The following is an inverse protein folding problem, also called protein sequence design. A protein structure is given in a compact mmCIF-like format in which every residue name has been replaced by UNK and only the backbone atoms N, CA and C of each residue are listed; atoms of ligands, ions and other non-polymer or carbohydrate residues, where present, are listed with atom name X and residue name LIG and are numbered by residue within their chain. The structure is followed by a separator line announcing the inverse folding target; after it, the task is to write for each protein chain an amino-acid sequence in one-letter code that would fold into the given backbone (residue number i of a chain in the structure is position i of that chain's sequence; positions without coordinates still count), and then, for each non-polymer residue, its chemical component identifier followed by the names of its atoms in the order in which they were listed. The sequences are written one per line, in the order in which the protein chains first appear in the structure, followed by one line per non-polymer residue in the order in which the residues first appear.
data_IF_895460105232
#
_entry.id   IF_895460105232
#
_cell.length_a   1.000
_cell.length_b   1.000
_cell.length_c   1.000
_cell.angle_alpha   90.00
_cell.angle_beta   90.00
_cell.angle_gamma   90.00
#
_symmetry.space_group_name_H-M   'P 1'
#
loop_
_entity.id
_entity.type
_entity.pdbx_description
1 polymer ?
#
# COMPACT_ATOMS: atom_id res chain seq x y z
N UNK A 1 -13.77 7.50 -1.05
CA UNK A 1 -12.43 7.17 -0.99
C UNK A 1 -11.24 7.93 -1.97
N UNK A 2 -10.57 8.17 -1.40
CA UNK A 2 -9.33 9.01 -1.76
C UNK A 2 -8.57 7.89 -2.91
N UNK A 3 -8.18 8.65 -3.68
CA UNK A 3 -7.47 7.51 -4.85
C UNK A 3 -6.12 6.98 -3.79
N UNK A 4 -5.22 7.39 -2.94
CA UNK A 4 -4.42 7.03 -2.26
C UNK A 4 -4.73 5.87 -1.23
N UNK A 5 -6.30 5.90 -0.86
CA UNK A 5 -6.09 5.59 0.09
C UNK A 5 -6.33 3.70 -0.47
N UNK A 6 -7.50 3.80 -1.56
CA UNK A 6 -7.54 3.09 -2.86
C UNK A 6 -5.92 2.51 -3.29
N UNK A 7 -5.24 3.19 -3.33
CA UNK A 7 -3.44 2.14 -3.63
C UNK A 7 -3.27 1.59 -2.64
N UNK A 8 -3.06 2.32 -1.20
CA UNK A 8 -2.95 1.39 -0.21
C UNK A 8 -3.49 0.12 -0.22
N UNK A 9 -4.87 0.01 -0.16
CA UNK A 9 -5.86 -0.98 -0.32
C UNK A 9 -5.42 -1.86 -1.07
N UNK A 10 -5.17 -1.80 -2.77
CA UNK A 10 -4.94 -2.57 -3.46
C UNK A 10 -4.01 -3.50 -3.14
N UNK A 11 -3.12 -2.61 -2.57
CA UNK A 11 -1.51 -2.82 -2.21
C UNK A 11 -1.60 -4.61 -1.64
N UNK A 12 -2.41 -3.91 -0.18
CA UNK A 12 -2.65 -4.34 1.08
C UNK A 12 -3.52 -5.83 0.41
N UNK A 13 -4.57 -6.09 -0.43
CA UNK A 13 -5.53 -6.95 -0.78
C UNK A 13 -4.41 -7.95 -1.87
N UNK A 14 -3.44 -7.60 -2.93
CA UNK A 14 -2.80 -8.14 -3.58
C UNK A 14 -1.83 -8.96 -2.32
N UNK A 15 -1.11 -8.37 -1.89
CA UNK A 15 -0.03 -9.38 -0.86
C UNK A 15 -0.93 -10.01 0.13
N UNK A 16 -2.20 -9.80 0.55
CA UNK A 16 -2.65 -10.78 1.34
C UNK A 16 -3.48 -12.56 0.42
N UNK A 17 -3.25 -12.00 -1.43
CA UNK A 17 -3.38 -13.40 -1.86
C UNK A 17 -1.87 -13.87 -2.44
N UNK A 18 -1.05 -13.51 -1.76
CA UNK A 18 0.35 -14.37 -2.02
C UNK A 18 0.93 -14.55 -0.32
N UNK A 19 0.54 -14.12 0.34
CA UNK A 19 1.18 -13.88 1.83
C UNK A 19 0.06 -14.22 2.86
N UNK A 20 -1.04 -14.27 2.61
CA UNK A 20 -2.47 -14.59 3.72
C UNK A 20 -2.58 -13.63 4.28
N UNK A 21 -2.78 -13.57 5.51
CA UNK A 21 -3.36 -12.83 6.72
C UNK A 21 -2.24 -11.88 7.18
N UNK A 22 -1.08 -11.99 7.29
CA UNK A 22 0.07 -11.41 7.56
C UNK A 22 0.49 -9.97 6.53
N UNK A 23 -0.15 -9.91 6.00
CA UNK A 23 -0.12 -8.59 4.71
C UNK A 23 -1.01 -7.38 5.48
N UNK A 24 -2.10 -7.89 5.89
CA UNK A 24 -2.60 -6.88 6.64
C UNK A 24 -2.13 -6.56 8.19
N UNK A 25 -2.04 -7.49 8.84
CA UNK A 25 -0.63 -7.53 10.10
C UNK A 25 0.41 -6.68 10.08
N UNK A 26 0.75 -6.40 8.96
CA UNK A 26 2.08 -5.74 8.32
C UNK A 26 1.98 -4.48 8.17
N UNK A 27 0.74 -4.47 7.31
CA UNK A 27 0.07 -2.97 7.03
C UNK A 27 -0.36 -2.32 8.56
N UNK A 28 -0.96 -2.66 9.42
CA UNK A 28 -1.11 -2.11 10.79
C UNK A 28 0.13 -1.52 11.60
N UNK A 29 0.94 -2.25 11.16
CA UNK A 29 2.32 -1.81 11.89
C UNK A 29 2.77 -0.44 11.45
N UNK A 30 2.59 0.10 9.79
CA UNK A 30 2.54 0.80 9.04
C UNK A 30 2.52 2.28 9.95
N UNK A 31 3.13 3.45 11.00
CA UNK A 31 2.67 4.35 11.94
C UNK A 31 1.79 5.54 10.13
N UNK A 32 0.56 5.90 10.64
CA UNK A 32 0.45 7.08 10.07
C UNK A 32 -1.04 6.27 9.53
N UNK A 33 -0.95 5.07 9.14
CA UNK A 33 -2.02 3.90 8.20
C UNK A 33 -2.97 3.84 9.03
N UNK A 34 -4.32 3.76 8.69
CA UNK A 34 -5.23 3.40 9.34
C UNK A 34 -6.00 2.56 8.16
N UNK A 35 -6.22 1.12 8.68
CA UNK A 35 -7.02 0.19 7.74
C UNK A 35 -7.97 -0.37 8.47
N UNK A 36 -9.54 -0.21 7.96
CA UNK A 36 -10.18 -1.47 7.69
C UNK A 36 -10.76 -2.28 6.52
N UNK A 37 -10.23 -3.18 6.49
CA UNK A 37 -10.99 -3.51 5.15
C UNK A 37 -12.13 -4.22 5.27
N UNK A 38 -12.88 -4.44 6.49
CA UNK A 38 -14.35 -4.64 6.41
C UNK A 38 -15.42 -3.18 5.72
N UNK A 39 -14.35 -2.21 6.27
CA UNK A 39 -15.19 -0.79 5.41
C UNK A 39 -14.84 -0.50 3.68
N UNK A 40 -13.45 -1.27 3.85
CA UNK A 40 -13.01 -1.18 2.32
C UNK A 40 -11.85 0.24 2.66
N UNK A 41 -11.76 0.88 3.70
CA UNK A 41 -10.99 2.22 4.09
C UNK A 41 -9.97 2.11 4.32
N UNK A 42 -9.10 3.15 4.02
CA UNK A 42 -7.66 3.33 4.25
C UNK A 42 -7.55 4.75 4.24
N UNK A 43 -6.82 5.45 5.39
CA UNK A 43 -6.69 6.69 5.48
C UNK A 43 -5.46 7.09 6.35
N UNK A 44 -5.13 7.64 6.17
CA UNK A 44 -3.77 8.46 6.52
C UNK A 44 -3.58 9.58 7.39
N UNK A 45 -2.74 9.38 8.48
CA UNK A 45 -2.25 10.42 9.44
C UNK A 45 -1.05 10.58 9.70
N UNK A 46 -1.21 11.50 8.88
CA UNK A 46 0.42 12.46 8.00
C UNK A 46 0.83 12.48 6.49
N UNK A 47 2.05 12.31 6.52
CA UNK A 47 2.32 12.65 4.95
C UNK A 47 2.10 11.16 4.32
N UNK A 48 1.33 11.39 3.61
CA UNK A 48 0.51 10.06 2.44
C UNK A 48 1.89 9.23 1.60
N UNK A 49 3.08 10.32 1.08
CA UNK A 49 3.23 9.73 0.51
C UNK A 49 4.38 8.68 1.08
N UNK A 50 4.89 9.07 2.08
CA UNK A 50 5.57 8.74 3.25
C UNK A 50 5.41 7.33 3.94
N UNK A 51 4.24 7.75 4.17
CA UNK A 51 2.79 6.24 4.64
C UNK A 51 3.31 5.28 3.65
N UNK A 52 2.82 5.23 2.30
CA UNK A 52 2.64 4.62 1.66
C UNK A 52 4.52 3.92 0.84
N UNK A 53 5.06 4.75 1.22
CA UNK A 53 6.78 4.23 1.20
C UNK A 53 7.09 3.18 1.92
N UNK A 54 6.94 3.82 3.56
CA UNK A 54 6.34 2.75 4.38
C UNK A 54 6.02 0.92 4.09
N UNK A 55 4.57 1.93 3.78
CA UNK A 55 3.81 0.43 3.54
C UNK A 55 4.53 -0.81 2.43
N UNK A 56 5.21 -0.12 1.28
CA UNK A 56 5.65 -0.80 0.21
C UNK A 56 7.22 -1.32 0.80
N UNK A 57 7.85 -0.63 1.59
CA UNK A 57 9.31 -0.69 2.20
C UNK A 57 8.74 -2.28 3.41
N UNK A 58 8.02 -1.95 4.17
CA UNK A 58 7.41 -3.19 5.23
C UNK A 58 7.77 -4.66 4.03
N UNK A 59 6.76 -4.68 3.30
CA UNK A 59 6.87 -5.84 2.49
C UNK A 59 7.81 -6.06 1.59
N UNK A 60 8.63 -4.93 1.30
CA UNK A 60 10.00 -5.30 0.61
C UNK A 60 10.96 -5.84 1.44
N UNK A 61 11.05 -5.63 3.22
CA UNK A 61 11.91 -5.68 4.00
C UNK A 61 11.55 -7.33 4.40
N UNK A 62 10.48 -7.53 4.69
CA UNK A 62 10.28 -9.31 5.03
C UNK A 62 10.45 -9.98 3.57
N UNK A 63 9.98 -9.69 2.44
CA UNK A 63 9.87 -10.33 1.65
C UNK A 63 10.32 -10.50 0.46
N UNK A 64 11.29 -9.11 0.21
CA UNK A 64 12.04 -9.00 -0.53
C UNK A 64 11.80 -8.47 -2.15
N UNK A 65 12.51 -7.95 -3.04
CA UNK A 65 12.39 -7.15 -4.17
C UNK A 65 11.00 -7.64 -5.22
N UNK A 66 10.22 -9.51 -4.66
CA UNK A 66 9.32 -9.48 -5.23
C UNK A 66 7.97 -9.11 -4.91
N UNK A 67 8.32 -8.51 -3.57
CA UNK A 67 7.06 -7.72 -3.24
C UNK A 67 6.92 -6.56 -3.57
N UNK A 68 7.95 -5.56 -3.92
CA UNK A 68 7.48 -4.32 -4.70
C UNK A 68 6.73 -4.37 -5.84
N UNK A 69 7.72 -5.71 -6.82
CA UNK A 69 6.44 -5.82 -7.65
C UNK A 69 4.99 -6.01 -7.69
N UNK A 70 4.65 -6.98 -7.11
CA UNK A 70 3.52 -7.00 -6.42
C UNK A 70 2.38 -5.99 -6.69
N UNK A 71 3.50 -5.21 -5.58
CA UNK A 71 2.64 -3.36 -5.48
C UNK A 71 2.49 -2.83 -6.77
N UNK A 72 3.75 -2.87 -7.12
CA UNK A 72 3.45 -2.16 -8.88
C UNK A 72 1.66 -2.70 -9.67
N UNK A 73 2.31 -4.06 -9.37
CA UNK A 73 1.11 -4.77 -10.49
C UNK A 73 -0.59 -4.64 -9.83
N UNK A 74 -0.64 -4.36 -8.51
CA UNK A 74 -1.58 -3.74 -7.50
C UNK A 74 -2.21 -2.84 -8.13
N UNK A 75 -0.96 -1.60 -8.33
CA UNK A 75 -1.70 -0.31 -8.32
C UNK A 75 -1.83 -0.07 -10.01
N UNK A 76 -1.34 -0.54 -10.97
CA UNK A 76 -1.30 -0.29 -12.21
C UNK A 76 -1.69 0.36 -13.00
N UNK A 77 -3.31 -0.18 -12.97
CA UNK A 77 -4.67 0.19 -13.44
C UNK A 77 -4.98 1.73 -12.65
N UNK A 78 -4.72 2.24 -12.03
CA UNK A 78 -5.24 3.34 -10.70
C UNK A 78 -3.88 4.18 -10.85
N UNK A 79 -2.75 3.96 -10.72
CA UNK A 79 -1.83 4.78 -10.56
C UNK A 79 -1.57 6.06 -11.04
N UNK A 80 -1.99 6.37 -12.54
CA UNK A 80 -1.66 7.34 -13.43
C UNK A 80 -2.80 8.65 -13.05
N UNK A 81 -4.37 7.88 -11.92
CA UNK A 81 -5.16 9.22 -11.73
C UNK A 81 -4.76 9.47 -10.13
N UNK A 82 -3.54 9.29 -10.11
CA UNK A 82 -3.08 9.89 -8.40
C UNK A 82 -2.14 11.11 -8.65
N UNK A 83 -1.67 11.53 -7.86
CA UNK A 83 -0.65 13.33 -7.81
C UNK A 83 0.31 12.46 -7.63
N UNK A 84 1.16 12.59 -8.70
CA UNK A 84 2.74 12.00 -8.64
C UNK A 84 3.52 12.83 -7.39
N UNK A 85 3.40 13.30 -7.16
CA UNK A 85 4.00 13.99 -5.83
C UNK A 85 3.42 13.77 -4.81
N UNK A 86 2.37 12.81 -4.69
CA UNK A 86 2.09 12.18 -3.30
C UNK A 86 2.16 10.48 -3.42
N UNK A 87 2.79 9.89 -4.55
CA UNK A 87 2.80 8.71 -4.81
C UNK A 87 4.56 8.11 -4.99
N UNK A 88 4.82 7.41 -3.96
CA UNK A 88 6.75 6.73 -3.95
C UNK A 88 7.06 6.41 -5.52
N UNK A 89 8.10 6.56 -5.57
CA UNK A 89 8.28 6.54 -7.12
C UNK A 89 8.62 5.19 -7.41
N UNK A 90 8.69 4.09 -6.18
CA UNK A 90 8.96 2.70 -6.05
C UNK A 90 7.65 2.16 -6.36
N UNK A 91 6.37 2.96 -6.63
CA UNK A 91 5.26 2.21 -7.76
C UNK A 91 5.13 2.58 -8.85
N UNK A 92 6.10 3.05 -9.94
CA UNK A 92 5.97 3.67 -11.24
C UNK A 92 6.82 2.98 -11.73
#
# INVERSE_FOLDING_TARGET
MDILGTIAEKIIQEQEKIIGPIALEQARKVQGLNVDMQKHEVKFTGNEKEILENLVGQYQHLFGRASVEVCREAVRGIILDAPKEKVPSLLF
#
